data_IF_096485933084
#
_entry.id   IF_096485933084
#
_cell.length_a   1.000
_cell.length_b   1.000
_cell.length_c   1.000
_cell.angle_alpha   90.00
_cell.angle_beta   90.00
_cell.angle_gamma   90.00
#
_symmetry.space_group_name_H-M   'P 1'
#
loop_
_entity.id
_entity.type
_entity.pdbx_description
1 polymer ?
#
# COMPACT_ATOMS: atom_id res chain seq x y z
N UNK A 1 10.79 5.55 -10.70
CA UNK A 1 11.88 4.51 -9.83
C UNK A 1 13.25 4.49 -10.85
N UNK A 2 13.46 4.58 -12.10
CA UNK A 2 14.51 4.96 -12.58
C UNK A 2 14.89 5.75 -12.69
N UNK A 3 14.50 7.17 -12.99
CA UNK A 3 15.17 8.18 -12.73
C UNK A 3 15.49 8.51 -11.34
N UNK A 4 15.09 8.25 -10.33
CA UNK A 4 15.42 7.75 -9.09
C UNK A 4 16.72 7.58 -8.48
N UNK A 5 16.92 6.31 -9.46
CA UNK A 5 18.04 5.20 -9.54
C UNK A 5 18.93 6.12 -10.10
N UNK A 6 18.65 6.45 -11.29
CA UNK A 6 20.09 6.95 -11.84
C UNK A 6 20.16 8.79 -11.51
N UNK A 7 19.84 9.60 -10.70
CA UNK A 7 19.77 10.73 -10.17
C UNK A 7 19.83 10.93 -8.99
N UNK A 8 20.01 9.65 -7.82
CA UNK A 8 20.22 9.72 -6.59
C UNK A 8 21.04 10.50 -6.03
N UNK A 9 22.41 9.93 -6.99
CA UNK A 9 23.75 10.49 -6.34
C UNK A 9 24.09 10.53 -5.16
N UNK A 10 24.51 11.12 -4.05
CA UNK A 10 24.60 11.28 -2.64
C UNK A 10 22.98 11.16 -1.45
N UNK A 11 22.30 11.37 -1.75
CA UNK A 11 20.86 11.19 -0.98
C UNK A 11 21.01 10.00 -0.63
N UNK A 12 20.23 10.10 0.96
CA UNK A 12 19.81 8.78 0.99
C UNK A 12 18.65 8.80 0.59
N UNK A 13 18.39 7.57 0.17
CA UNK A 13 16.95 7.49 -0.88
C UNK A 13 16.74 5.99 -0.77
N UNK A 14 15.47 5.75 -0.23
CA UNK A 14 14.69 4.51 -0.30
C UNK A 14 13.37 5.02 -1.10
N UNK A 15 13.00 3.48 -1.72
CA UNK A 15 11.92 3.32 -2.68
C UNK A 15 10.92 2.09 -1.91
N UNK A 16 9.79 2.99 -1.51
CA UNK A 16 8.82 1.77 -0.81
C UNK A 16 7.84 1.70 -2.06
N UNK A 17 7.34 0.42 -2.26
CA UNK A 17 5.90 0.37 -3.23
C UNK A 17 5.42 -0.59 -2.58
N UNK A 18 3.93 0.07 -2.25
CA UNK A 18 2.66 -0.67 -1.52
C UNK A 18 1.87 -1.23 -2.59
N UNK A 19 1.07 -2.32 -2.27
CA UNK A 19 0.08 -2.46 -2.74
C UNK A 19 -1.08 -1.20 -2.63
N UNK A 20 -2.61 -1.86 -3.12
CA UNK A 20 -3.96 -1.07 -2.79
C UNK A 20 -3.71 -0.62 -1.53
N UNK A 21 -3.78 0.60 -1.72
CA UNK A 21 -3.65 1.55 -0.06
C UNK A 21 -5.05 1.30 0.32
N UNK A 22 -5.85 0.89 1.80
CA UNK A 22 -6.62 1.27 2.09
C UNK A 22 -6.99 1.89 3.30
N UNK A 23 -8.14 1.73 3.56
CA UNK A 23 -8.33 2.24 5.62
C UNK A 23 -7.33 1.57 6.19
N UNK A 24 -7.25 2.56 7.48
CA UNK A 24 -6.29 2.21 8.55
C UNK A 24 -6.58 1.07 9.04
N UNK A 25 -5.82 0.14 9.84
CA UNK A 25 -6.18 -0.54 11.03
C UNK A 25 -6.58 -0.50 12.17
N UNK A 26 -5.25 0.39 12.52
CA UNK A 26 -5.51 0.86 14.12
C UNK A 26 -5.28 2.48 14.26
N UNK A 27 -4.54 3.16 13.07
CA UNK A 27 -4.16 4.72 13.41
C UNK A 27 -4.15 5.72 12.16
N UNK A 28 -5.25 6.46 12.44
CA UNK A 28 -5.94 7.16 13.68
C UNK A 28 -6.76 6.25 14.94
N UNK A 29 -7.20 5.87 13.89
CA UNK A 29 -8.41 4.86 14.27
C UNK A 29 -8.69 3.96 13.08
N UNK A 30 -9.44 2.59 13.53
CA UNK A 30 -9.90 1.49 12.61
C UNK A 30 -11.09 1.99 11.58
N UNK A 31 -10.14 1.85 10.18
CA UNK A 31 -11.24 2.30 9.07
C UNK A 31 -11.26 3.79 8.50
N UNK A 32 -10.30 4.50 9.01
CA UNK A 32 -9.92 5.93 8.51
C UNK A 32 -9.21 5.84 7.63
N UNK A 33 -10.11 7.09 6.45
CA UNK A 33 -9.34 7.65 5.21
C UNK A 33 -9.42 9.04 4.73
N UNK A 34 -8.36 8.84 4.47
CA UNK A 34 -8.36 10.45 4.07
C UNK A 34 -9.25 11.02 2.90
N UNK A 35 -9.49 9.87 1.87
CA UNK A 35 -9.95 10.35 0.51
C UNK A 35 -10.84 8.93 0.28
N UNK A 36 -11.54 9.42 -0.64
CA UNK A 36 -12.59 8.02 -1.13
C UNK A 36 -11.88 7.77 -2.88
N UNK A 37 -10.97 8.03 -3.13
CA UNK A 37 -9.98 7.48 -3.98
C UNK A 37 -10.19 5.69 -4.37
N UNK A 38 -9.87 5.48 -5.80
CA UNK A 38 -9.73 3.75 -5.68
C UNK A 38 -10.92 3.14 -5.12
N UNK A 39 -10.59 1.77 -4.28
CA UNK A 39 -10.71 0.97 -3.84
C UNK A 39 -11.94 1.78 -2.39
N UNK A 40 -11.39 2.78 -1.95
CA UNK A 40 -12.29 3.36 -0.49
C UNK A 40 -13.56 3.75 -1.44
N UNK A 41 -14.03 4.18 -2.50
CA UNK A 41 -14.75 4.93 -3.11
C UNK A 41 -15.92 3.51 -3.70
N UNK A 42 -15.55 2.82 -3.81
CA UNK A 42 -15.74 1.54 -4.38
C UNK A 42 -16.62 0.94 -3.29
N UNK A 43 -16.03 0.84 -2.24
CA UNK A 43 -16.39 -0.21 -1.15
C UNK A 43 -17.77 0.19 -0.64
N UNK A 44 -17.23 2.38 -0.68
CA UNK A 44 -18.07 2.97 0.12
C UNK A 44 -19.61 2.99 -0.50
N UNK A 45 -19.69 2.99 -2.40
CA UNK A 45 -20.60 3.03 -3.04
C UNK A 45 -21.46 1.58 -3.07
N UNK A 46 -21.03 0.23 -2.94
CA UNK A 46 -21.28 -0.78 -3.06
C UNK A 46 -22.23 -0.88 -1.32
N UNK A 47 -21.45 -0.46 -0.35
CA UNK A 47 -21.66 -0.62 1.09
C UNK A 47 -23.17 0.20 1.16
N UNK A 48 -23.36 1.37 0.46
CA UNK A 48 -24.33 2.20 0.38
C UNK A 48 -25.76 1.98 -0.59
N UNK A 49 -25.28 0.46 -1.71
CA UNK A 49 -26.31 -0.22 -2.53
C UNK A 49 -26.08 0.83 -3.37
N UNK A 50 -25.57 1.86 -3.92
CA UNK A 50 -25.42 2.72 -5.39
C UNK A 50 -24.95 2.00 -6.25
N UNK A 51 -23.51 1.46 -5.95
CA UNK A 51 -22.96 0.26 -7.39
C UNK A 51 -23.39 -1.40 -6.62
N UNK A 52 -24.14 -2.04 -7.72
CA UNK A 52 -24.56 -3.37 -7.26
C UNK A 52 -23.74 -4.21 -8.49
N UNK A 53 -22.57 -3.87 -9.26
CA UNK A 53 -21.43 -4.41 -10.10
C UNK A 53 -20.75 -3.98 -10.42
N UNK A 54 -19.62 -4.96 -10.11
CA UNK A 54 -18.07 -4.45 -10.47
C UNK A 54 -17.55 -5.90 -11.20
N UNK A 55 -16.95 -5.27 -12.72
CA UNK A 55 -16.11 -6.19 -13.16
C UNK A 55 -14.55 -6.50 -12.81
N UNK A 56 -14.81 -7.31 -12.27
CA UNK A 56 -13.37 -7.51 -11.43
C UNK A 56 -13.38 -9.69 -11.74
N UNK A 57 -12.18 -9.97 -11.94
CA UNK A 57 -11.89 -11.41 -12.31
C UNK A 57 -12.36 -11.85 -10.36
N UNK A 58 -13.24 -12.55 -10.43
CA UNK A 58 -13.54 -13.05 -8.28
C UNK A 58 -12.23 -13.95 -8.27
N UNK A 59 -11.42 -14.54 -8.94
CA UNK A 59 -9.57 -14.97 -8.62
C UNK A 59 -8.66 -14.49 -8.57
N UNK A 60 -8.79 -13.24 -8.95
CA UNK A 60 -7.81 -12.27 -9.11
C UNK A 60 -7.51 -11.55 -7.12
N UNK A 61 -6.44 -11.89 -6.90
CA UNK A 61 -6.04 -11.17 -5.66
C UNK A 61 -6.05 -9.16 -5.63
N UNK A 62 -7.32 -9.34 -4.56
CA UNK A 62 -7.67 -7.94 -3.84
C UNK A 62 -6.14 -7.90 -2.87
N UNK A 63 -4.42 -7.55 -2.90
CA UNK A 63 -3.74 -7.01 -2.56
C UNK A 63 -4.09 -5.38 -1.72
N UNK A 64 -5.01 -5.75 -1.01
CA UNK A 64 -5.49 -4.10 -0.27
C UNK A 64 -4.31 -4.66 1.66
N UNK A 65 -3.32 -3.38 1.42
CA UNK A 65 -2.74 -2.84 2.74
C UNK A 65 -3.31 -1.58 3.57
N UNK A 66 -3.24 -1.31 4.94
CA UNK A 66 -3.38 -0.16 5.91
C UNK A 66 -2.68 0.86 5.20
N UNK A 67 -3.15 2.09 5.30
CA UNK A 67 -2.41 3.33 5.26
C UNK A 67 -1.94 3.25 5.67
N UNK A 68 -1.65 2.58 7.48
CA UNK A 68 -1.00 2.94 8.77
C UNK A 68 -0.03 2.25 8.24
N UNK A 69 0.07 1.06 8.08
CA UNK A 69 0.92 0.20 8.20
C UNK A 69 2.30 0.78 6.77
N UNK A 70 1.36 1.16 5.49
CA UNK A 70 2.29 1.92 4.48
C UNK A 70 3.22 3.11 5.21
N UNK A 71 2.34 3.84 6.02
CA UNK A 71 3.14 4.92 6.89
C UNK A 71 4.38 4.69 7.66
N UNK A 72 3.77 3.30 8.44
CA UNK A 72 4.96 3.16 9.58
C UNK A 72 5.86 2.24 8.67
N UNK A 73 5.49 1.61 7.32
CA UNK A 73 6.95 0.79 6.96
C UNK A 73 7.42 2.50 6.15
N UNK A 74 7.12 3.01 5.44
CA UNK A 74 7.78 4.69 5.12
C UNK A 74 8.68 4.95 6.37
N UNK A 75 8.15 5.25 7.34
CA UNK A 75 9.04 5.84 8.65
C UNK A 75 10.45 5.25 8.71
N UNK A 76 9.92 3.53 9.11
CA UNK A 76 10.92 2.67 9.53
C UNK A 76 11.61 3.13 8.18
N UNK A 77 11.88 2.55 6.45
CA UNK A 77 12.70 2.64 5.06
C UNK A 77 13.64 4.03 5.94
N UNK A 78 12.94 5.39 6.01
CA UNK A 78 13.58 6.36 6.42
C UNK A 78 14.76 6.45 7.20
N UNK A 79 14.43 6.37 8.62
CA UNK A 79 15.23 6.26 9.51
C UNK A 79 16.43 5.26 8.85
N UNK A 80 15.73 4.33 8.22
CA UNK A 80 16.98 2.89 8.18
C UNK A 80 18.06 3.63 7.37
N UNK A 81 17.49 3.98 6.04
CA UNK A 81 18.35 4.56 5.30
C UNK A 81 18.60 5.82 5.70
N UNK A 82 18.19 7.04 6.51
CA UNK A 82 19.17 8.13 7.26
C UNK A 82 20.53 7.42 8.09
N UNK A 83 20.13 6.59 8.80
CA UNK A 83 21.13 6.20 9.89
C UNK A 83 22.16 5.25 9.45
N UNK A 84 22.20 4.55 8.16
CA UNK A 84 23.45 4.06 7.25
C UNK A 84 24.29 4.88 6.51
N UNK A 85 24.33 6.01 7.03
CA UNK A 85 25.24 7.24 6.11
C UNK A 85 26.65 7.16 5.97
N UNK A 86 27.00 6.57 6.92
CA UNK A 86 28.36 5.85 6.75
C UNK A 86 28.80 4.36 5.78
N UNK A 87 27.72 3.41 6.07
CA UNK A 87 27.63 2.28 5.78
C UNK A 87 26.21 1.84 4.35
N UNK A 88 26.45 3.30 3.79
CA UNK A 88 25.19 3.03 2.04
C UNK A 88 25.26 2.43 1.43
N UNK A 89 24.43 1.23 1.17
CA UNK A 89 24.84 0.23 0.41
C UNK A 89 24.26 0.70 -1.26
N UNK A 90 25.15 0.18 -2.24
CA UNK A 90 25.47 0.55 -3.38
C UNK A 90 24.37 1.07 -4.43
N UNK A 91 23.01 0.19 -3.88
CA UNK A 91 21.95 0.39 -4.49
C UNK A 91 20.64 1.04 -3.70
N UNK A 92 19.97 1.46 -4.15
CA UNK A 92 18.82 1.86 -3.83
C UNK A 92 18.13 0.84 -3.00
N UNK A 93 17.65 1.18 -1.79
CA UNK A 93 17.05 -0.18 -1.28
C UNK A 93 15.40 0.23 -1.62
N UNK A 94 14.78 -1.27 -1.93
CA UNK A 94 13.65 -1.19 -2.29
C UNK A 94 12.24 -1.75 -1.21
N UNK A 95 11.45 -1.54 -0.88
CA UNK A 95 10.81 -2.14 0.12
C UNK A 95 8.99 -2.22 -0.27
N UNK A 96 9.27 -3.46 -0.74
CA UNK A 96 7.39 -3.98 -0.99
C UNK A 96 6.73 -4.06 0.34
N UNK A 97 5.62 -3.03 0.37
CA UNK A 97 4.37 -2.86 1.30
C UNK A 97 3.47 -3.58 0.82
N UNK A 98 3.26 -5.04 0.64
CA UNK A 98 1.75 -5.61 -0.13
C UNK A 98 1.96 -6.71 1.18
N UNK A 99 0.43 -7.46 1.04
CA UNK A 99 0.20 -8.57 1.62
C UNK A 99 0.37 -9.73 0.77
N UNK A 100 0.35 -9.81 -0.49
CA UNK A 100 0.99 -10.65 -1.50
C UNK A 100 0.49 -12.04 -1.04
N UNK A 101 1.17 -12.82 -1.86
CA UNK A 101 0.62 -14.47 -1.57
C UNK A 101 1.03 -15.01 0.05
N UNK A 102 1.43 -14.45 0.83
CA UNK A 102 0.97 -14.77 2.00
C UNK A 102 -0.16 -15.13 2.88
N UNK A 103 -1.04 -14.26 2.76
CA UNK A 103 -2.43 -14.12 2.91
C UNK A 103 -3.20 -13.30 2.05
N UNK A 104 -3.30 -13.98 0.48
CA UNK A 104 -4.02 -13.40 -0.42
C UNK A 104 -5.50 -13.16 -0.01
N UNK A 105 -6.08 -12.17 -0.17
CA UNK A 105 -7.65 -12.05 -0.28
C UNK A 105 -8.21 -11.54 -1.70
N UNK A 106 -9.10 -11.90 -2.16
CA UNK A 106 -9.84 -12.22 -3.41
C UNK A 106 -10.88 -11.44 -3.52
N UNK A 107 -10.59 -10.64 -4.97
CA UNK A 107 -12.07 -9.70 -5.00
C UNK A 107 -13.67 -10.57 -4.74
N UNK A 108 -13.42 -11.96 -5.13
CA UNK A 108 -14.34 -12.44 -5.31
C UNK A 108 -14.93 -12.95 -3.59
N UNK A 109 -13.99 -12.47 -2.67
CA UNK A 109 -14.37 -12.80 -1.15
C UNK A 109 -14.75 -10.97 -0.69
N UNK A 110 -14.25 -10.10 -1.25
CA UNK A 110 -14.97 -8.69 -0.72
C UNK A 110 -16.03 -8.88 -1.39
N UNK A 111 -16.11 -9.86 -2.79
CA UNK A 111 -17.96 -9.16 -3.37
C UNK A 111 -19.12 -9.80 -2.24
N UNK A 112 -18.64 -10.77 -1.47
CA UNK A 112 -19.33 -11.53 -0.34
C UNK A 112 -19.49 -10.69 0.66
N UNK A 113 -18.63 -10.15 0.88
CA UNK A 113 -18.49 -8.95 2.25
C UNK A 113 -19.63 -7.44 2.15
N UNK A 114 -19.94 -7.47 0.99
CA UNK A 114 -20.49 -6.04 0.69
C UNK A 114 -21.53 -6.41 0.25
#
# INVERSE_FOLDING_TARGET
EYLVQQEAGHLNVAIVRPSIVGASWKEPFPGWIDNFNGPSGIFIAAGKGILRTMRASNDAVADLVPVDVVINTMLAAAWYSGSQAVNRPRNILVYNCTTGGINPFHWGEIGRLL
#
